data_IF_816633515480
#
_entry.id   IF_816633515480
#
_cell.length_a   1.000
_cell.length_b   1.000
_cell.length_c   1.000
_cell.angle_alpha   90.00
_cell.angle_beta   90.00
_cell.angle_gamma   90.00
#
_symmetry.space_group_name_H-M   'P 1'
#
loop_
_entity.id
_entity.type
_entity.pdbx_description
1 polymer ?
#
# COMPACT_ATOMS: atom_id res chain seq x y z
N UNK A 1 -32.65 -5.73 -1.81
CA UNK A 1 -32.87 -7.43 -1.71
C UNK A 1 -31.09 -7.54 -1.96
N UNK A 2 -31.02 -8.46 -2.68
CA UNK A 2 -30.17 -9.64 -3.35
C UNK A 2 -28.78 -8.33 -4.31
N UNK A 3 -29.65 -7.36 -4.56
CA UNK A 3 -29.01 -6.07 -5.49
C UNK A 3 -27.75 -5.73 -4.73
N UNK A 4 -28.28 -5.56 -3.66
CA UNK A 4 -26.56 -4.76 -3.03
C UNK A 4 -25.21 -6.19 -3.03
N UNK A 5 -25.83 -7.12 -2.76
CA UNK A 5 -24.94 -8.52 -2.57
C UNK A 5 -24.34 -8.40 -3.67
N UNK A 6 -25.22 -8.38 -5.44
CA UNK A 6 -24.99 -8.74 -6.46
C UNK A 6 -23.78 -7.54 -6.86
N UNK A 7 -24.14 -6.38 -6.21
CA UNK A 7 -22.81 -5.10 -6.60
C UNK A 7 -21.77 -5.30 -6.11
N UNK A 8 -21.70 -5.78 -4.82
CA UNK A 8 -20.40 -6.12 -4.10
C UNK A 8 -19.53 -7.04 -4.81
N UNK A 9 -20.21 -8.20 -4.93
CA UNK A 9 -19.42 -8.95 -5.75
C UNK A 9 -18.66 -8.56 -7.07
N UNK A 10 -19.33 -7.87 -7.49
CA UNK A 10 -19.40 -7.17 -9.01
C UNK A 10 -18.23 -5.67 -9.22
N UNK A 11 -17.90 -5.91 -7.99
CA UNK A 11 -16.31 -5.29 -8.50
C UNK A 11 -15.03 -5.97 -8.42
N UNK A 12 -15.36 -5.51 -10.41
CA UNK A 12 -14.44 -6.65 -11.23
C UNK A 12 -12.59 -6.39 -10.89
N UNK A 13 -12.08 -7.04 -11.61
CA UNK A 13 -10.82 -7.25 -11.22
C UNK A 13 -10.23 -5.78 -12.18
N UNK A 14 -11.20 -5.46 -12.91
CA UNK A 14 -10.12 -4.26 -13.55
C UNK A 14 -10.47 -2.70 -12.79
N UNK A 15 -11.57 -3.15 -11.83
CA UNK A 15 -11.75 -1.85 -11.24
C UNK A 15 -10.55 -1.74 -9.81
N UNK A 16 -10.15 -3.13 -9.35
CA UNK A 16 -9.32 -3.56 -8.57
C UNK A 16 -7.79 -3.53 -8.96
N UNK A 17 -7.27 -3.74 -9.82
CA UNK A 17 -6.05 -3.72 -10.73
C UNK A 17 -6.10 -2.02 -11.01
N UNK A 18 -6.80 -1.12 -11.35
CA UNK A 18 -6.69 0.45 -11.70
C UNK A 18 -6.50 1.23 -10.52
N UNK A 19 -7.50 0.76 -9.18
CA UNK A 19 -6.76 1.28 -8.15
C UNK A 19 -5.73 1.05 -7.55
N UNK A 20 -5.17 -0.43 -7.95
CA UNK A 20 -3.76 -0.31 -7.17
C UNK A 20 -2.43 0.63 -7.84
N UNK A 21 -3.09 0.91 -8.84
CA UNK A 21 -1.94 1.59 -9.91
C UNK A 21 -2.33 2.70 -9.54
N UNK A 22 -3.51 3.46 -9.66
CA UNK A 22 -3.42 4.78 -9.00
C UNK A 22 -3.11 5.29 -7.81
N UNK A 23 -2.70 4.08 -6.76
CA UNK A 23 -2.64 4.53 -5.20
C UNK A 23 -1.20 3.81 -5.78
N UNK A 24 -0.66 3.21 -5.92
CA UNK A 24 0.76 3.38 -6.38
C UNK A 24 1.50 4.47 -7.34
N UNK A 25 0.50 5.11 -8.02
CA UNK A 25 1.77 6.64 -8.87
C UNK A 25 0.79 7.32 -8.00
N UNK A 26 0.16 7.44 -7.00
CA UNK A 26 0.37 8.99 -6.28
C UNK A 26 1.33 8.59 -5.18
N UNK A 27 1.38 7.17 -4.80
CA UNK A 27 2.79 7.00 -3.73
C UNK A 27 4.27 7.11 -4.29
N UNK A 28 3.98 6.82 -5.16
CA UNK A 28 5.40 7.24 -6.38
C UNK A 28 5.80 8.45 -6.64
N UNK A 29 4.59 9.00 -7.06
CA UNK A 29 4.87 10.66 -7.12
C UNK A 29 4.95 11.29 -5.56
N UNK A 30 4.33 11.06 -4.68
CA UNK A 30 4.34 11.97 -3.82
C UNK A 30 6.07 11.37 -2.83
N UNK A 31 6.27 10.18 -2.77
CA UNK A 31 7.32 9.56 -2.30
C UNK A 31 8.93 10.33 -3.52
N UNK A 32 8.99 10.42 -4.18
CA UNK A 32 9.78 11.17 -4.94
C UNK A 32 9.68 12.74 -4.27
N UNK A 33 8.92 13.30 -4.43
CA UNK A 33 8.67 14.63 -4.06
C UNK A 33 9.22 14.79 -3.11
N UNK A 34 8.95 14.51 -1.92
CA UNK A 34 8.86 14.09 -0.31
C UNK A 34 10.87 13.79 -0.56
N UNK A 35 11.27 13.09 -0.81
CA UNK A 35 12.53 12.34 -1.40
C UNK A 35 13.61 13.34 -1.51
N UNK A 36 13.27 14.35 -2.78
CA UNK A 36 13.69 15.74 -3.35
C UNK A 36 14.02 16.65 -2.80
N UNK A 37 12.33 16.79 -2.52
CA UNK A 37 12.15 18.80 -1.61
C UNK A 37 12.11 18.79 -0.38
N UNK A 38 10.60 17.55 0.12
CA UNK A 38 10.42 17.93 1.06
C UNK A 38 11.27 17.64 2.64
N UNK A 39 11.54 16.15 2.74
CA UNK A 39 12.25 14.96 3.35
C UNK A 39 11.47 15.12 4.81
N UNK A 40 10.13 15.38 4.46
CA UNK A 40 9.87 15.28 5.93
C UNK A 40 9.10 13.56 5.80
N UNK A 41 9.04 13.64 7.45
CA UNK A 41 8.77 12.03 8.02
C UNK A 41 7.24 12.01 8.27
N UNK A 42 6.68 12.68 8.45
CA UNK A 42 5.31 12.61 8.23
C UNK A 42 4.44 12.61 7.45
N UNK A 43 5.20 13.35 5.89
CA UNK A 43 4.38 12.84 5.11
C UNK A 43 4.70 11.08 4.78
N UNK A 44 6.06 11.28 4.71
CA UNK A 44 6.65 10.12 4.79
C UNK A 44 5.38 8.62 5.18
N UNK A 45 5.31 8.69 6.76
CA UNK A 45 4.26 8.34 7.07
C UNK A 45 2.84 7.94 6.81
N UNK A 46 2.44 9.17 6.30
CA UNK A 46 1.09 9.24 5.17
C UNK A 46 1.44 8.63 3.85
N UNK A 47 2.32 8.30 3.22
CA UNK A 47 2.86 7.45 1.85
C UNK A 47 2.20 6.26 2.55
N UNK A 48 3.28 5.67 3.51
CA UNK A 48 3.04 4.28 3.70
C UNK A 48 1.75 3.88 4.26
N UNK A 49 0.74 4.58 5.11
CA UNK A 49 -0.85 4.39 5.22
C UNK A 49 -0.94 4.34 3.84
N UNK A 50 -0.93 5.23 3.09
CA UNK A 50 -1.67 5.05 1.67
C UNK A 50 -1.19 3.80 1.25
N UNK A 51 0.14 3.11 1.24
CA UNK A 51 0.24 2.17 0.88
C UNK A 51 -0.11 0.87 0.96
N UNK A 52 -0.81 0.90 3.03
CA UNK A 52 -1.28 -0.74 3.58
C UNK A 52 -2.56 -0.46 2.92
N UNK A 53 -3.25 0.23 2.32
CA UNK A 53 -4.44 0.29 1.54
C UNK A 53 -4.11 -0.24 0.33
N UNK A 54 -3.23 0.15 -0.10
CA UNK A 54 -2.82 -0.59 -2.06
C UNK A 54 -2.46 -2.06 -1.45
N UNK A 55 -1.57 -2.31 -0.58
CA UNK A 55 -1.46 -3.79 0.22
C UNK A 55 -2.67 -4.51 0.09
N UNK A 56 -3.89 -3.56 0.79
CA UNK A 56 -5.04 -4.62 1.32
C UNK A 56 -6.01 -4.62 -0.03
N UNK A 57 -5.91 -4.11 -0.72
CA UNK A 57 -6.14 -4.32 -2.54
C UNK A 57 -5.62 -5.36 -3.05
N UNK A 58 -4.04 -5.19 -3.26
CA UNK A 58 -3.10 -6.12 -3.96
C UNK A 58 -3.74 -7.63 -2.95
N UNK A 59 -3.76 -7.85 -1.89
CA UNK A 59 -4.31 -9.16 -1.04
C UNK A 59 -5.50 -9.30 -1.56
N UNK A 60 -6.48 -8.91 -1.58
CA UNK A 60 -7.86 -9.21 -2.19
C UNK A 60 -7.80 -9.38 -3.67
N UNK A 61 -7.44 -9.13 -4.42
CA UNK A 61 -6.80 -9.50 -5.59
C UNK A 61 -6.81 -10.99 -6.18
N UNK A 62 -5.51 -11.17 -5.24
CA UNK A 62 -4.80 -12.72 -5.00
C UNK A 62 -5.58 -13.18 -4.26
N UNK A 63 -6.54 -13.70 -3.07
CA UNK A 63 -6.59 -14.26 -2.14
C UNK A 63 -8.30 -14.31 -2.35
N UNK A 64 -8.85 -13.13 -2.98
CA UNK A 64 -10.41 -12.63 -2.74
C UNK A 64 -10.62 -12.58 -1.97
N UNK A 65 -10.52 -12.30 -0.38
CA UNK A 65 -10.78 -11.90 0.75
C UNK A 65 -10.12 -10.64 1.37
N UNK A 66 -10.81 -10.10 1.37
CA UNK A 66 -10.68 -7.82 2.28
C UNK A 66 -10.31 -8.50 3.72
N UNK A 67 -8.93 -8.19 4.14
CA UNK A 67 -8.33 -8.17 5.15
C UNK A 67 -8.33 -7.27 6.02
N UNK A 68 -8.75 -6.92 6.88
CA UNK A 68 -8.78 -5.18 7.58
C UNK A 68 -7.65 -5.28 8.64
N UNK A 69 -7.17 -6.46 9.12
CA UNK A 69 -6.41 -6.51 10.55
C UNK A 69 -5.05 -6.17 9.96
N UNK A 70 -4.15 -5.79 10.42
CA UNK A 70 -2.80 -5.87 9.88
C UNK A 70 -1.82 -6.91 9.91
N UNK A 71 -2.60 -7.31 11.43
CA UNK A 71 -1.52 -8.60 11.30
C UNK A 71 -2.00 -10.04 10.33
N UNK A 72 -3.16 -10.04 10.04
CA UNK A 72 -3.45 -10.83 9.25
C UNK A 72 -3.07 -10.49 7.62
N UNK A 73 -3.36 -9.61 7.51
CA UNK A 73 -2.53 -8.83 6.08
C UNK A 73 -1.23 -9.28 6.37
N UNK A 74 -0.56 -8.82 7.03
CA UNK A 74 1.27 -9.25 6.94
C UNK A 74 1.23 -10.70 6.92
N UNK A 75 0.50 -11.95 7.26
CA UNK A 75 0.72 -13.22 6.83
C UNK A 75 -0.07 -13.66 5.51
N UNK A 76 -0.73 -12.89 5.05
CA UNK A 76 -1.17 -13.06 3.86
C UNK A 76 -0.83 -12.28 2.70
N UNK A 77 0.35 -11.32 2.81
CA UNK A 77 1.15 -10.75 2.22
C UNK A 77 2.27 -11.52 1.16
N UNK A 78 2.76 -11.41 -0.02
CA UNK A 78 4.16 -11.47 -0.64
C UNK A 78 4.94 -11.23 0.26
N UNK A 79 6.33 -11.17 0.10
CA UNK A 79 7.33 -10.80 1.21
C UNK A 79 7.53 -9.30 0.41
N UNK A 80 7.55 -8.63 -0.48
CA UNK A 80 7.46 -7.34 -0.78
C UNK A 80 6.94 -6.49 -0.07
N UNK A 81 5.31 -6.73 -0.23
CA UNK A 81 4.25 -6.41 0.60
C UNK A 81 4.76 -6.06 2.06
N UNK A 82 5.24 -7.37 2.46
CA UNK A 82 4.84 -7.20 3.44
C UNK A 82 6.19 -6.52 4.28
N UNK A 83 7.43 -6.46 3.58
CA UNK A 83 8.25 -4.89 3.76
C UNK A 83 7.47 -3.51 4.43
N UNK A 84 6.93 -3.21 3.04
CA UNK A 84 6.08 -2.45 3.25
C UNK A 84 5.08 -2.32 4.51
N UNK A 85 4.38 -3.51 5.00
CA UNK A 85 3.43 -3.14 6.30
C UNK A 85 4.06 -3.48 7.48
N UNK A 86 5.48 -3.42 7.18
CA UNK A 86 6.27 -4.09 8.27
C UNK A 86 6.90 -2.58 8.94
N UNK A 87 7.30 -1.82 8.10
CA UNK A 87 7.57 -0.34 7.89
C UNK A 87 6.96 0.25 8.77
N UNK A 88 5.63 0.45 7.99
CA UNK A 88 4.39 1.38 8.53
C UNK A 88 4.19 0.58 9.94
N UNK A 89 4.13 -0.25 10.33
CA UNK A 89 3.89 -0.86 11.17
C UNK A 89 4.50 -0.36 12.56
N UNK A 90 5.84 -0.26 12.23
CA UNK A 90 6.98 0.15 12.82
C UNK A 90 6.61 1.92 12.98
N UNK A 91 6.42 2.77 12.54
CA UNK A 91 5.98 3.76 12.55
C UNK A 91 4.58 3.92 13.42
N UNK A 92 3.77 3.17 13.11
CA UNK A 92 2.44 3.47 13.82
C UNK A 92 3.19 3.35 15.23
N UNK A 93 3.64 2.15 15.92
CA UNK A 93 4.43 2.11 17.08
C UNK A 93 5.13 2.80 17.71
N UNK A 94 5.68 4.09 17.09
CA UNK A 94 6.42 5.05 17.18
C UNK A 94 7.71 4.74 17.01
N UNK A 95 8.44 3.43 16.20
CA UNK A 95 9.25 3.12 16.03
C UNK A 95 10.73 4.27 15.84
N UNK A 96 11.76 3.98 15.93
CA UNK A 96 12.79 5.40 15.11
C UNK A 96 12.92 4.12 13.31
N UNK A 97 12.81 4.66 12.73
CA UNK A 97 12.61 4.08 11.52
C UNK A 97 13.70 5.18 10.04
N UNK A 98 14.61 4.66 9.99
CA UNK A 98 15.57 4.94 8.97
C UNK A 98 14.84 5.79 8.01
N UNK A 99 14.97 7.34 7.84
CA UNK A 99 13.78 8.00 6.69
C UNK A 99 14.32 7.53 5.19
N UNK A 100 15.97 7.83 4.94
CA UNK A 100 16.37 7.40 4.01
C UNK A 100 15.87 5.84 3.37
N UNK A 101 16.36 4.94 4.16
CA UNK A 101 15.55 3.21 3.67
C UNK A 101 14.43 3.32 3.36
N UNK A 102 13.70 3.88 4.06
CA UNK A 102 12.16 3.80 3.89
C UNK A 102 11.47 4.33 2.92
N UNK A 103 11.89 5.54 2.71
CA UNK A 103 11.92 5.92 1.73
C UNK A 103 12.04 5.58 0.04
N UNK A 104 13.33 4.49 0.22
CA UNK A 104 13.96 3.85 -1.07
C UNK A 104 13.14 2.64 -1.07
N UNK A 105 12.79 1.73 0.17
CA UNK A 105 11.87 0.98 0.25
C UNK A 105 10.37 1.40 -0.71
N UNK A 106 9.43 2.13 -0.35
CA UNK A 106 8.47 2.79 -0.61
C UNK A 106 8.26 3.05 -2.28
N UNK A 107 9.83 3.82 -2.56
CA UNK A 107 9.78 3.95 -4.12
C UNK A 107 10.29 2.92 -4.75
N UNK A 108 11.05 1.80 -4.27
CA UNK A 108 11.04 0.52 -5.43
C UNK A 108 9.99 0.37 -5.30
N UNK A 109 9.09 0.03 -4.64
CA UNK A 109 7.92 -0.78 -4.33
C UNK A 109 6.65 -0.42 -5.19
N UNK A 110 6.55 0.82 -5.16
CA UNK A 110 5.58 1.68 -6.26
C UNK A 110 6.01 1.69 -7.51
N UNK A 111 7.04 1.87 -7.63
CA UNK A 111 7.59 1.84 -8.71
C UNK A 111 7.17 0.71 -9.76
N UNK A 112 7.87 -0.68 -8.74
CA UNK A 112 7.28 -1.60 -9.51
C UNK A 112 5.58 -2.10 -9.68
N UNK A 113 4.59 -1.67 -8.74
CA UNK A 113 3.44 -1.65 -9.30
C UNK A 113 3.12 -0.61 -10.61
N UNK A 114 3.49 0.33 -10.61
CA UNK A 114 3.31 1.03 -11.64
C UNK A 114 3.54 0.57 -13.05
N UNK A 115 4.84 -0.11 -13.22
CA UNK A 115 5.34 -0.98 -14.21
C UNK A 115 4.62 -2.56 -14.47
N UNK A 116 3.54 -2.69 -13.89
CA UNK A 116 2.97 -3.87 -14.40
C UNK A 116 1.34 -4.01 -14.77
#
# INVERSE_FOLDING_TARGET
>A
KGSLDELLPKIDSVAVDRAIKIGACNIYHGCVHNMLHTKNEDILKGLYKAASFVVQAIVFKQTGNYIKHQNQLLQESLPEERIVLETFLRYKNGEAVDFNSASEILFEWSKKWISK
#
